data_IF_842105924317
#
_entry.id   IF_842105924317
#
_cell.length_a   1.000
_cell.length_b   1.000
_cell.length_c   1.000
_cell.angle_alpha   90.00
_cell.angle_beta   90.00
_cell.angle_gamma   90.00
#
_symmetry.space_group_name_H-M   'P 1'
#
loop_
_entity.id
_entity.type
_entity.pdbx_description
1 polymer ?
#
# COMPACT_ATOMS: atom_id res chain seq x y z
N UNK A 1 2.12 -13.23 10.14
CA UNK A 1 1.71 -15.10 10.07
C UNK A 1 3.22 -15.80 9.09
N UNK A 2 3.60 -16.56 10.34
CA UNK A 2 5.06 -17.22 10.07
C UNK A 2 4.87 -17.62 8.83
N UNK A 3 4.25 -18.33 7.87
CA UNK A 3 4.65 -19.24 7.24
C UNK A 3 5.26 -18.78 6.08
N UNK A 4 5.52 -17.47 5.51
CA UNK A 4 5.90 -17.14 4.80
C UNK A 4 7.72 -16.32 5.53
N UNK A 5 8.53 -17.69 5.98
CA UNK A 5 9.30 -17.17 7.16
C UNK A 5 10.61 -16.88 6.70
N UNK A 6 11.03 -16.94 5.45
CA UNK A 6 11.76 -16.12 4.89
C UNK A 6 11.96 -14.45 4.00
N UNK A 7 10.95 -14.18 4.23
CA UNK A 7 10.46 -12.91 4.54
C UNK A 7 10.17 -12.09 5.48
N UNK A 8 9.15 -12.87 6.60
CA UNK A 8 9.28 -12.58 7.66
C UNK A 8 10.59 -12.53 9.00
N UNK A 9 11.16 -13.77 8.87
CA UNK A 9 12.31 -13.80 9.63
C UNK A 9 13.25 -15.17 8.87
N UNK A 10 14.88 -14.81 9.17
CA UNK A 10 15.54 -15.59 8.94
C UNK A 10 16.43 -15.89 10.45
N UNK A 11 16.41 -17.14 11.11
CA UNK A 11 17.02 -16.97 12.22
C UNK A 11 18.73 -17.30 12.36
N UNK A 12 18.90 -17.26 13.06
CA UNK A 12 20.87 -17.72 12.87
C UNK A 12 21.60 -18.85 12.53
N UNK A 13 21.01 -20.37 12.50
CA UNK A 13 21.14 -21.71 12.25
C UNK A 13 20.77 -21.21 10.31
N UNK A 14 19.56 -20.51 10.22
CA UNK A 14 19.11 -20.60 8.83
C UNK A 14 20.21 -19.68 7.96
N UNK A 15 20.89 -18.68 8.46
CA UNK A 15 21.55 -17.48 8.13
C UNK A 15 23.07 -18.13 8.45
N UNK A 16 23.07 -19.30 8.73
CA UNK A 16 24.50 -19.98 8.89
C UNK A 16 24.66 -21.07 7.72
N UNK A 17 23.45 -21.50 7.44
CA UNK A 17 22.95 -22.67 6.35
C UNK A 17 23.57 -21.98 5.00
N UNK A 18 22.14 -20.88 5.04
CA UNK A 18 21.95 -20.34 3.45
C UNK A 18 22.74 -18.98 3.31
N UNK A 19 23.62 -18.93 2.66
CA UNK A 19 24.39 -17.36 2.63
C UNK A 19 23.89 -16.15 1.88
N UNK A 20 23.69 -15.18 2.57
CA UNK A 20 23.03 -13.95 1.62
C UNK A 20 22.99 -13.54 0.25
N UNK A 21 23.72 -14.53 -0.44
CA UNK A 21 23.78 -13.88 -1.56
C UNK A 21 22.52 -14.99 -2.70
N UNK A 22 23.06 -16.24 -2.12
CA UNK A 22 21.82 -17.06 -2.15
C UNK A 22 20.01 -16.81 -2.43
N UNK A 23 19.80 -15.70 -1.19
CA UNK A 23 18.41 -15.57 -1.25
C UNK A 23 18.85 -13.58 -0.28
N UNK A 24 18.46 -13.48 -1.50
CA UNK A 24 18.98 -11.72 -1.08
C UNK A 24 17.47 -10.99 -0.91
N UNK A 25 16.50 -11.89 -0.09
CA UNK A 25 15.57 -11.55 0.64
C UNK A 25 15.80 -10.82 2.02
N UNK A 26 15.46 -9.41 2.24
CA UNK A 26 15.70 -8.61 3.32
C UNK A 26 14.41 -8.70 4.50
N UNK A 27 14.68 -9.97 5.55
CA UNK A 27 13.83 -10.17 6.60
C UNK A 27 12.72 -8.86 6.82
N UNK A 28 11.72 -9.07 6.99
CA UNK A 28 10.65 -7.66 7.41
C UNK A 28 11.34 -7.58 9.15
N UNK A 29 11.93 -8.69 9.91
CA UNK A 29 12.28 -8.50 11.40
C UNK A 29 13.30 -7.23 11.16
N UNK A 30 14.34 -7.47 10.20
CA UNK A 30 15.39 -6.06 9.78
C UNK A 30 14.96 -4.42 9.96
N UNK A 31 13.45 -4.55 9.61
CA UNK A 31 13.06 -3.31 8.86
C UNK A 31 11.99 -2.59 9.73
N UNK A 32 11.37 -3.88 10.12
CA UNK A 32 10.22 -3.54 11.53
C UNK A 32 10.39 -2.15 12.39
N UNK A 33 11.80 -1.97 12.78
CA UNK A 33 11.67 -1.19 13.56
C UNK A 33 12.43 0.14 12.93
N UNK A 34 13.06 0.00 12.15
CA UNK A 34 13.47 1.46 11.00
C UNK A 34 11.66 2.04 10.44
N UNK A 35 10.87 0.75 9.60
CA UNK A 35 9.83 1.86 9.70
C UNK A 35 9.05 2.43 10.81
N UNK A 36 8.87 2.02 12.03
CA UNK A 36 8.31 2.85 12.83
C UNK A 36 9.21 3.94 13.21
N UNK A 37 10.93 3.97 13.40
CA UNK A 37 11.30 5.10 13.83
C UNK A 37 11.57 6.20 12.68
N UNK A 38 11.46 5.39 11.44
CA UNK A 38 12.08 6.69 10.32
C UNK A 38 10.42 7.11 9.32
N UNK A 39 9.67 6.47 9.22
CA UNK A 39 8.25 6.42 8.07
C UNK A 39 7.11 6.81 9.00
N UNK A 40 7.05 6.40 10.48
CA UNK A 40 6.14 6.35 11.11
C UNK A 40 4.67 5.17 11.17
N UNK A 41 5.49 4.17 10.86
CA UNK A 41 4.71 3.07 10.36
C UNK A 41 4.60 1.73 11.89
N UNK A 42 3.25 1.98 12.27
CA UNK A 42 3.21 0.78 13.30
C UNK A 42 2.72 -0.25 12.56
N UNK A 43 3.09 -1.33 13.91
CA UNK A 43 3.45 -2.71 12.88
C UNK A 43 2.56 -3.57 14.41
N UNK A 44 1.60 -4.09 14.07
CA UNK A 44 1.00 -5.42 14.91
C UNK A 44 1.37 -6.67 14.29
N UNK A 45 1.86 -7.80 14.88
CA UNK A 45 2.63 -9.36 14.54
C UNK A 45 1.65 -9.83 15.26
N UNK A 46 1.24 -10.73 14.63
CA UNK A 46 0.45 -12.28 15.45
C UNK A 46 1.60 -13.50 14.73
N UNK A 47 2.38 -14.34 16.05
CA UNK A 47 3.20 -14.99 15.95
C UNK A 47 2.56 -16.06 16.79
N UNK A 48 3.03 -17.46 16.48
CA UNK A 48 2.78 -18.78 17.19
C UNK A 48 4.21 -19.15 17.21
N UNK A 49 5.33 -18.55 16.74
CA UNK A 49 7.17 -18.94 17.36
C UNK A 49 7.65 -17.68 16.53
N UNK A 50 9.07 -18.07 16.56
CA UNK A 50 9.99 -16.41 16.07
C UNK A 50 9.85 -15.63 17.36
N UNK A 51 10.47 -16.03 18.11
CA UNK A 51 10.55 -15.29 19.58
C UNK A 51 11.97 -14.25 19.55
N UNK A 52 13.04 -14.42 18.29
CA UNK A 52 13.64 -13.07 17.48
C UNK A 52 12.85 -11.41 17.76
N UNK A 53 11.83 -12.09 17.42
CA UNK A 53 10.74 -10.00 17.63
C UNK A 53 10.69 -9.71 18.82
N UNK A 54 10.99 -10.19 19.86
CA UNK A 54 11.46 -9.74 20.72
C UNK A 54 12.78 -8.81 20.87
N UNK A 55 13.17 -8.75 20.33
CA UNK A 55 14.35 -8.03 20.52
C UNK A 55 13.66 -6.77 19.73
N UNK A 56 12.79 -6.52 18.93
CA UNK A 56 12.57 -5.63 18.10
C UNK A 56 10.98 -4.77 18.88
N UNK A 57 10.41 -5.69 19.48
CA UNK A 57 9.20 -5.46 20.05
C UNK A 57 8.77 -4.32 21.17
N UNK A 58 8.14 -3.27 20.89
CA UNK A 58 7.64 -2.23 22.39
C UNK A 58 6.70 -3.25 22.89
N UNK A 59 6.27 -3.82 22.20
CA UNK A 59 4.68 -4.12 22.95
C UNK A 59 4.22 -5.66 22.98
N UNK A 60 4.43 -6.69 23.97
CA UNK A 60 4.40 -8.12 23.88
C UNK A 60 3.06 -8.42 24.73
N UNK A 61 2.05 -9.02 23.80
CA UNK A 61 0.90 -9.30 24.78
C UNK A 61 0.27 -10.90 24.20
N UNK A 62 0.80 -11.74 25.22
CA UNK A 62 0.70 -13.13 25.14
C UNK A 62 -1.18 -13.42 25.22
N UNK A 63 -1.33 -14.21 24.57
CA UNK A 63 -3.18 -14.95 24.71
C UNK A 63 -2.79 -16.16 25.41
N UNK A 64 -3.05 -16.14 26.99
CA UNK A 64 -3.37 -17.43 27.25
C UNK A 64 -4.87 -17.65 28.30
N UNK A 65 -5.11 -19.10 27.55
CA UNK A 65 -6.59 -19.08 27.14
C UNK A 65 -7.49 -18.32 26.53
N UNK A 66 -7.24 -17.34 25.83
CA UNK A 66 -8.23 -16.30 25.31
C UNK A 66 -7.99 -15.05 26.29
N UNK A 67 -7.43 -14.72 27.30
CA UNK A 67 -7.22 -13.62 27.63
C UNK A 67 -5.63 -12.68 27.62
N UNK A 68 -5.90 -11.52 27.17
CA UNK A 68 -4.64 -11.35 26.88
C UNK A 68 -3.54 -10.77 28.19
N UNK A 69 -2.55 -11.10 28.33
CA UNK A 69 -1.46 -10.72 29.41
C UNK A 69 -0.87 -9.96 28.45
N UNK A 70 -0.12 -8.80 29.15
CA UNK A 70 1.14 -8.64 28.89
C UNK A 70 2.45 -8.60 29.38
N UNK A 71 2.79 -9.66 28.63
CA UNK A 71 4.70 -10.04 29.12
C UNK A 71 5.59 -9.24 28.61
N UNK A 72 5.72 -8.14 27.82
CA UNK A 72 6.75 -7.17 27.55
C UNK A 72 7.69 -7.71 28.05
N UNK A 73 8.20 -7.04 30.06
CA UNK A 73 9.81 -7.13 30.47
C UNK A 73 9.77 -8.73 30.24
N UNK A 74 9.15 -9.67 30.66
CA UNK A 74 9.53 -10.97 30.91
C UNK A 74 10.05 -11.43 29.19
N UNK A 75 9.15 -11.12 28.33
CA UNK A 75 9.99 -11.46 26.80
C UNK A 75 11.31 -10.43 26.19
N UNK A 76 11.52 -9.47 27.02
CA UNK A 76 12.80 -8.62 26.70
C UNK A 76 13.97 -9.09 27.98
N UNK A 77 13.67 -9.51 29.04
CA UNK A 77 14.85 -10.42 29.46
C UNK A 77 14.96 -11.77 29.00
N UNK A 78 13.96 -12.74 28.39
CA UNK A 78 14.47 -13.77 27.48
C UNK A 78 15.14 -13.41 26.34
N UNK A 79 14.79 -12.28 25.52
CA UNK A 79 15.86 -12.12 24.73
C UNK A 79 16.95 -11.45 24.84
N UNK A 80 17.22 -10.80 25.92
CA UNK A 80 18.97 -10.86 26.43
C UNK A 80 19.27 -11.72 27.03
N UNK A 81 18.73 -13.05 26.93
CA UNK A 81 19.55 -13.87 27.71
C UNK A 81 19.84 -15.12 26.96
N UNK A 82 19.29 -14.93 25.17
CA UNK A 82 19.56 -15.60 24.56
C UNK A 82 20.69 -15.80 24.15
N UNK A 83 21.93 -16.57 23.64
CA UNK A 83 22.83 -16.71 23.05
C UNK A 83 23.01 -16.80 21.63
N UNK A 84 21.94 -17.32 20.86
CA UNK A 84 21.72 -17.21 19.69
C UNK A 84 21.25 -16.01 18.71
N UNK A 85 22.27 -15.30 18.95
CA UNK A 85 21.72 -13.86 18.18
C UNK A 85 21.38 -14.09 16.84
N UNK A 86 20.62 -13.92 16.16
CA UNK A 86 20.98 -13.76 14.35
C UNK A 86 21.73 -12.54 14.04
N UNK A 87 22.65 -12.39 13.20
CA UNK A 87 22.89 -11.68 12.21
C UNK A 87 21.90 -10.19 11.89
N UNK A 88 22.69 -9.20 12.36
CA UNK A 88 21.33 -8.22 11.92
C UNK A 88 22.17 -7.67 10.65
N UNK A 89 21.73 -6.95 9.29
CA UNK A 89 22.52 -6.48 8.27
C UNK A 89 22.12 -5.25 8.69
N UNK A 90 23.03 -4.16 9.18
CA UNK A 90 23.07 -3.02 9.12
C UNK A 90 22.80 -2.11 8.38
N UNK A 91 23.47 -2.60 6.95
CA UNK A 91 24.13 -1.77 5.68
C UNK A 91 23.05 -1.39 4.55
N UNK A 92 22.50 -1.91 4.65
CA UNK A 92 20.76 -2.62 3.76
C UNK A 92 19.65 -1.76 4.57
N UNK A 93 20.02 -0.83 4.06
CA UNK A 93 18.43 0.61 4.76
C UNK A 93 17.25 0.17 3.60
N UNK A 94 16.07 0.89 4.14
CA UNK A 94 14.98 1.41 3.52
C UNK A 94 15.35 1.81 3.25
N UNK A 95 14.73 2.22 1.53
CA UNK A 95 15.08 3.59 0.40
C UNK A 95 13.97 4.61 0.56
N UNK A 96 12.82 3.99 1.47
CA UNK A 96 11.54 4.53 0.70
C UNK A 96 10.49 3.78 -0.24
N UNK A 97 9.40 4.59 -0.44
CA UNK A 97 9.06 3.87 -1.16
C UNK A 97 9.19 5.20 -2.39
N UNK A 98 9.35 4.34 -3.79
CA UNK A 98 9.57 5.27 -4.98
C UNK A 98 8.53 6.24 -5.93
N UNK A 99 8.59 7.41 -5.68
CA UNK A 99 7.79 8.37 -5.80
C UNK A 99 6.83 8.29 -7.47
N UNK A 100 6.41 8.27 -8.05
CA UNK A 100 5.96 8.08 -9.32
C UNK A 100 4.87 9.17 -9.41
N UNK A 101 5.66 9.65 -11.30
CA UNK A 101 5.08 10.65 -11.58
C UNK A 101 4.48 10.20 -13.10
N UNK A 102 3.16 10.44 -13.14
CA UNK A 102 2.66 9.59 -14.15
C UNK A 102 2.37 10.25 -15.68
N UNK A 103 2.79 9.89 -16.60
CA UNK A 103 3.11 10.92 -17.68
C UNK A 103 1.61 11.11 -18.81
N UNK A 104 1.05 12.13 -19.03
CA UNK A 104 -0.49 12.37 -19.55
C UNK A 104 -0.36 11.22 -20.83
N UNK A 105 0.68 11.02 -21.66
CA UNK A 105 0.27 10.21 -22.43
C UNK A 105 -0.11 9.17 -22.18
N UNK A 106 -0.04 8.29 -20.96
CA UNK A 106 -0.55 7.11 -20.56
C UNK A 106 -1.92 7.16 -21.09
N UNK A 107 -2.21 8.31 -20.97
CA UNK A 107 -3.99 8.69 -21.05
C UNK A 107 -4.36 9.03 -22.51
N UNK A 108 -3.65 8.72 -23.21
CA UNK A 108 -3.68 9.56 -24.49
C UNK A 108 -4.66 8.02 -24.69
N UNK A 109 -6.16 8.70 -25.56
CA UNK A 109 -6.76 7.32 -26.02
C UNK A 109 -6.79 7.68 -27.72
N UNK A 110 -7.09 6.48 -28.13
CA UNK A 110 -7.07 7.12 -29.97
C UNK A 110 -8.33 6.65 -30.06
N UNK A 111 -8.97 7.88 -30.47
CA UNK A 111 -10.24 7.97 -31.61
C UNK A 111 -11.73 8.72 -30.26
N UNK A 112 -13.11 8.60 -31.10
CA UNK A 112 -14.09 9.25 -30.45
C UNK A 112 -14.56 8.21 -29.30
N UNK A 113 -13.74 7.13 -28.72
CA UNK A 113 -14.34 6.21 -27.33
C UNK A 113 -14.01 6.25 -26.55
N UNK A 114 -13.60 7.82 -26.48
CA UNK A 114 -12.90 8.32 -24.99
C UNK A 114 -13.43 8.46 -23.71
N UNK A 115 -14.00 7.03 -23.50
CA UNK A 115 -15.25 7.05 -22.05
C UNK A 115 -14.29 6.16 -21.34
N UNK A 116 -14.36 6.93 -20.02
CA UNK A 116 -14.04 5.79 -18.93
C UNK A 116 -15.44 5.80 -18.02
N UNK A 117 -15.29 4.62 -18.06
CA UNK A 117 -16.92 3.96 -17.34
C UNK A 117 -16.35 2.71 -16.33
N UNK A 118 -16.85 3.02 -14.85
CA UNK A 118 -17.40 1.41 -14.38
C UNK A 118 -18.24 0.14 -14.83
N UNK A 119 -17.72 -0.63 -14.31
CA UNK A 119 -18.28 -1.69 -15.35
C UNK A 119 -18.67 -2.75 -13.81
N UNK A 120 -19.63 -2.36 -13.07
CA UNK A 120 -19.89 -3.26 -11.76
C UNK A 120 -18.40 -2.01 -11.03
N UNK A 121 -18.45 -3.30 -9.54
CA UNK A 121 -17.10 -2.90 -8.50
C UNK A 121 -16.26 -3.04 -8.78
N UNK A 122 -15.49 -3.34 -9.89
CA UNK A 122 -14.64 -4.44 -9.59
C UNK A 122 -13.99 -4.06 -10.72
N UNK A 123 -14.42 -3.14 -12.37
CA UNK A 123 -13.91 -2.93 -13.33
C UNK A 123 -14.20 -1.36 -13.57
N UNK A 124 -13.13 -0.74 -14.28
CA UNK A 124 -13.15 0.32 -14.77
C UNK A 124 -12.53 0.56 -16.15
N UNK A 125 -13.68 0.45 -17.17
CA UNK A 125 -13.26 0.38 -19.10
C UNK A 125 -12.69 1.77 -19.02
N UNK A 126 -11.64 2.47 -19.53
CA UNK A 126 -10.56 3.11 -19.54
C UNK A 126 -10.46 3.15 -21.10
N UNK A 127 -11.48 3.62 -21.81
CA UNK A 127 -11.21 3.12 -23.47
C UNK A 127 -11.64 1.84 -24.28
N UNK A 128 -10.61 1.60 -24.75
CA UNK A 128 -10.37 -0.34 -25.16
C UNK A 128 -9.95 -0.82 -23.89
N UNK A 129 -9.11 -0.30 -22.74
CA UNK A 129 -8.50 -1.44 -22.14
C UNK A 129 -9.35 -1.34 -20.57
N UNK A 130 -9.25 -2.48 -20.06
CA UNK A 130 -9.98 -2.70 -18.46
C UNK A 130 -8.86 -2.42 -17.43
N UNK A 131 -9.51 -1.56 -16.42
CA UNK A 131 -8.47 -1.69 -15.34
C UNK A 131 -9.42 -2.37 -14.56
N UNK A 132 -8.47 -3.61 -13.92
CA UNK A 132 -9.24 -4.88 -12.67
C UNK A 132 -8.96 -4.12 -11.54
N UNK A 133 -9.76 -3.61 -10.42
CA UNK A 133 -9.87 -3.55 -9.21
C UNK A 133 -10.16 -4.60 -8.40
N UNK A 134 -10.35 -5.79 -8.58
CA UNK A 134 -11.32 -6.17 -7.71
C UNK A 134 -10.29 -7.31 -7.00
N UNK A 135 -9.01 -6.74 -6.72
CA UNK A 135 -8.15 -7.02 -5.32
C UNK A 135 -8.38 -5.39 -4.14
N UNK A 136 -9.22 -4.40 -4.54
CA UNK A 136 -9.52 -3.66 -4.16
C UNK A 136 -10.35 -3.43 -2.76
N UNK A 137 -10.28 -4.70 -1.86
CA UNK A 137 -11.10 -5.42 -0.72
C UNK A 137 -12.18 -3.85 0.22
N UNK A 138 -11.42 -2.50 0.21
CA UNK A 138 -12.15 -1.81 0.50
C UNK A 138 -13.17 -0.97 0.18
N UNK A 139 -13.21 -1.23 -1.40
CA UNK A 139 -14.34 -0.52 -2.59
C UNK A 139 -15.42 -1.50 -1.66
N UNK A 140 -16.35 -0.86 -1.29
CA UNK A 140 -18.01 -1.51 -0.73
C UNK A 140 -18.81 -1.24 -1.68
N UNK A 141 -18.72 -0.14 -2.73
CA UNK A 141 -19.93 0.27 -3.15
C UNK A 141 -19.82 0.30 -5.05
N UNK A 142 -20.70 0.21 -5.61
CA UNK A 142 -20.28 0.48 -7.17
C UNK A 142 -19.57 1.85 -7.50
N UNK A 143 -21.02 2.69 -6.05
CA UNK A 143 -20.59 4.34 -6.62
C UNK A 143 -19.27 4.95 -6.54
N UNK A 144 -18.28 4.45 -6.04
CA UNK A 144 -17.07 4.38 -5.58
C UNK A 144 -16.04 4.06 -6.45
N UNK A 145 -16.55 3.04 -7.37
CA UNK A 145 -16.19 2.62 -8.36
C UNK A 145 -16.56 3.72 -9.58
N UNK A 146 -17.59 4.19 -9.54
CA UNK A 146 -17.85 5.16 -10.32
C UNK A 146 -17.26 6.74 -10.17
N UNK A 147 -17.06 7.08 -8.90
CA UNK A 147 -16.52 7.89 -8.77
C UNK A 147 -14.53 7.66 -9.00
N UNK A 148 -14.23 6.86 -8.42
CA UNK A 148 -12.93 6.63 -9.09
C UNK A 148 -12.51 6.88 -10.84
N UNK A 149 -13.77 6.29 -11.44
CA UNK A 149 -13.78 6.39 -12.80
C UNK A 149 -13.73 8.40 -13.68
N UNK A 150 -14.49 8.52 -12.97
CA UNK A 150 -14.48 10.41 -13.19
C UNK A 150 -13.64 10.82 -12.24
N UNK A 151 -12.88 10.55 -11.42
CA UNK A 151 -11.37 11.41 -10.94
C UNK A 151 -10.56 10.48 -12.03
N UNK A 152 -10.41 9.46 -12.45
CA UNK A 152 -9.15 9.70 -13.52
C UNK A 152 -9.33 10.60 -15.06
N UNK A 153 -10.52 10.35 -14.93
CA UNK A 153 -11.02 11.31 -16.20
C UNK A 153 -10.31 12.58 -15.78
N UNK A 154 -10.84 13.17 -14.55
CA UNK A 154 -10.18 14.76 -13.61
C UNK A 154 -8.57 14.38 -14.13
N UNK A 155 -8.17 13.76 -13.58
CA UNK A 155 -6.52 13.39 -13.52
C UNK A 155 -6.25 13.53 -14.77
N UNK A 156 -6.55 13.20 -16.01
CA UNK A 156 -6.07 13.43 -16.72
C UNK A 156 -6.22 14.75 -17.71
N UNK A 157 -7.28 14.84 -17.50
CA UNK A 157 -7.65 16.37 -18.04
C UNK A 157 -7.34 17.38 -17.65
N UNK A 158 -7.57 18.42 -16.26
CA UNK A 158 -7.00 18.99 -15.01
C UNK A 158 -5.82 18.74 -14.23
N UNK A 159 -4.90 17.65 -13.67
CA UNK A 159 -4.08 18.07 -13.08
C UNK A 159 -3.17 17.25 -13.59
N UNK A 160 -2.74 16.27 -14.58
CA UNK A 160 -1.46 15.87 -14.69
C UNK A 160 -0.78 17.07 -15.63
N UNK A 161 0.52 17.25 -15.01
CA UNK A 161 1.42 18.11 -15.52
C UNK A 161 2.90 17.35 -15.82
N UNK A 162 3.17 16.29 -15.45
CA UNK A 162 4.41 15.22 -15.75
C UNK A 162 5.32 15.92 -14.69
N UNK A 163 4.66 16.76 -13.57
CA UNK A 163 5.70 17.38 -12.19
C UNK A 163 5.37 16.87 -11.13
N UNK A 164 3.84 16.60 -11.00
CA UNK A 164 3.12 15.89 -9.79
C UNK A 164 3.14 14.51 -9.73
N UNK A 165 3.78 13.92 -8.61
CA UNK A 165 3.69 12.58 -7.83
C UNK A 165 2.24 12.10 -7.77
N UNK A 166 1.92 10.74 -8.39
CA UNK A 166 0.17 10.07 -8.12
C UNK A 166 -0.04 10.96 -7.04
N UNK A 167 0.62 10.85 -5.68
CA UNK A 167 0.07 11.21 -4.34
C UNK A 167 -0.07 12.67 -4.45
N UNK A 168 0.72 13.66 -5.10
CA UNK A 168 0.35 15.29 -5.05
C UNK A 168 -0.90 15.16 -5.68
N UNK A 169 -0.82 14.42 -6.94
CA UNK A 169 -1.86 14.77 -7.74
C UNK A 169 -3.27 14.06 -7.37
N UNK A 170 -3.25 13.18 -6.40
CA UNK A 170 -4.34 12.83 -5.29
C UNK A 170 -4.51 13.27 -4.40
N UNK A 171 -3.58 14.21 -3.99
CA UNK A 171 -4.25 15.23 -2.78
C UNK A 171 -4.88 16.30 -3.48
N UNK A 172 -4.27 16.77 -4.54
CA UNK A 172 -5.23 18.18 -5.42
C UNK A 172 -6.55 17.65 -6.01
N UNK A 173 -6.72 16.45 -6.24
CA UNK A 173 -8.16 16.28 -6.49
C UNK A 173 -9.01 16.50 -5.17
N UNK A 174 -8.50 15.50 -4.32
CA UNK A 174 -9.28 15.57 -3.04
C UNK A 174 -10.06 17.05 -2.60
N UNK A 175 -8.42 17.53 -2.24
CA UNK A 175 -8.45 19.51 -2.35
C UNK A 175 -9.95 20.13 -2.80
N UNK A 176 -9.90 19.95 -4.42
CA UNK A 176 -10.54 20.30 -5.06
C UNK A 176 -11.89 19.50 -4.67
N UNK A 177 -12.04 18.60 -4.23
CA UNK A 177 -13.27 17.72 -3.75
C UNK A 177 -14.35 18.85 -2.22
N UNK A 178 -12.82 18.54 -1.52
CA UNK A 178 -13.35 18.80 -0.34
C UNK A 178 -13.54 20.57 0.01
N UNK A 179 -12.89 21.29 -1.10
CA UNK A 179 -13.57 22.66 -1.50
C UNK A 179 -14.91 23.41 -2.03
N UNK A 180 -14.93 22.57 -2.95
CA UNK A 180 -16.00 22.26 -4.00
C UNK A 180 -17.50 21.25 -4.05
N UNK A 181 -16.90 20.41 -3.48
CA UNK A 181 -17.82 19.16 -3.57
C UNK A 181 -17.45 18.39 -4.22
N UNK A 182 -18.16 17.07 -3.92
CA UNK A 182 -17.86 15.81 -4.99
C UNK A 182 -18.31 15.72 -6.37
N UNK A 183 -19.26 17.10 -6.88
CA UNK A 183 -19.77 16.51 -8.11
C UNK A 183 -18.61 17.71 -9.40
N UNK A 184 -18.09 18.42 -8.71
CA UNK A 184 -16.88 19.65 -8.65
C UNK A 184 -15.72 18.78 -9.88
N UNK A 185 -15.61 17.45 -9.86
CA UNK A 185 -14.72 16.65 -10.82
C UNK A 185 -15.44 15.90 -11.60
N UNK A 186 -16.82 15.65 -11.86
CA UNK A 186 -17.42 15.64 -13.16
C UNK A 186 -17.59 16.49 -13.91
N UNK A 187 -17.42 15.99 -15.72
CA UNK A 187 -17.76 16.62 -16.43
C UNK A 187 -19.48 16.40 -16.53
N UNK A 188 -20.47 16.12 -16.20
CA UNK A 188 -21.71 16.08 -16.24
C UNK A 188 -21.89 17.55 -15.17
N UNK A 189 -23.32 18.08 -15.95
CA UNK A 189 -23.30 19.80 -15.37
C UNK A 189 -24.61 19.54 -14.34
N UNK A 190 -25.25 17.81 -13.98
CA UNK A 190 -26.14 17.63 -13.23
C UNK A 190 -25.38 17.06 -11.98
N UNK A 191 -26.30 16.68 -10.68
CA UNK A 191 -25.77 16.14 -9.58
C UNK A 191 -25.95 14.72 -10.04
N UNK A 192 -24.60 13.60 -10.70
CA UNK A 192 -24.75 12.39 -11.04
C UNK A 192 -25.74 11.34 -9.87
N UNK A 193 -25.50 12.07 -8.73
CA UNK A 193 -26.15 10.97 -7.55
C UNK A 193 -25.67 9.30 -7.30
N UNK A 194 -24.71 9.26 -7.96
CA UNK A 194 -24.07 7.64 -8.25
C UNK A 194 -22.67 7.86 -8.16
N UNK A 195 -22.55 8.92 -7.33
CA UNK A 195 -20.65 8.92 -6.54
C UNK A 195 -20.98 9.01 -5.10
N UNK A 196 -19.80 8.09 -4.58
CA UNK A 196 -19.19 7.92 -3.38
C UNK A 196 -17.50 8.31 -3.42
N UNK A 197 -17.52 8.57 -2.59
CA UNK A 197 -15.75 8.81 -2.49
C UNK A 197 -15.02 7.86 -1.80
N UNK A 198 -14.36 7.34 -2.77
CA UNK A 198 -13.12 6.05 -1.86
C UNK A 198 -12.00 6.60 -0.91
N UNK A 199 -11.34 6.22 -0.72
CA UNK A 199 -10.15 6.56 -0.04
C UNK A 199 -8.93 6.99 -1.08
N UNK A 200 -8.07 7.37 -0.93
CA UNK A 200 -6.83 8.34 -1.89
C UNK A 200 -6.19 6.57 -2.20
N UNK A 201 -6.12 5.90 -1.20
CA UNK A 201 -5.45 4.84 -1.48
C UNK A 201 -6.19 3.77 -2.99
N UNK A 202 -7.66 3.59 -2.41
CA UNK A 202 -8.20 2.94 -3.89
C UNK A 202 -8.03 3.58 -5.18
N UNK A 203 -7.99 5.32 -4.84
CA UNK A 203 -7.74 5.85 -5.99
C UNK A 203 -6.28 5.48 -6.93
N UNK A 204 -5.37 5.72 -6.01
CA UNK A 204 -3.96 5.17 -6.34
C UNK A 204 -3.73 3.92 -6.87
N UNK A 205 -4.71 3.09 -5.76
CA UNK A 205 -4.09 1.76 -6.91
C UNK A 205 -4.76 1.28 -7.64
N UNK A 206 -6.34 1.99 -8.04
CA UNK A 206 -6.83 1.77 -9.82
C UNK A 206 -5.77 2.31 -10.56
N UNK A 207 -5.06 3.45 -10.32
CA UNK A 207 -4.49 4.23 -11.30
C UNK A 207 -3.13 3.18 -11.52
N UNK A 208 -3.02 3.09 -10.49
CA UNK A 208 -1.30 1.62 -10.75
C UNK A 208 -2.08 0.82 -11.05
N UNK A 209 -2.85 0.11 -11.54
CA UNK A 209 -3.35 -0.86 -12.37
C UNK A 209 -3.83 -0.93 -13.54
N UNK A 210 -3.62 0.37 -13.87
CA UNK A 210 -3.81 0.56 -15.59
C UNK A 210 -2.58 0.25 -16.30
N UNK A 211 -2.62 -0.92 -16.80
CA UNK A 211 -1.44 -1.73 -17.25
C UNK A 211 -1.00 -0.90 -18.55
N UNK A 212 -1.38 0.33 -18.92
CA UNK A 212 -0.29 1.26 -19.62
C UNK A 212 0.25 2.52 -19.14
N UNK A 213 -0.16 2.84 -18.18
CA UNK A 213 0.17 3.71 -17.27
C UNK A 213 1.97 3.52 -17.49
N UNK A 214 2.31 4.74 -17.59
CA UNK A 214 4.17 5.26 -17.69
C UNK A 214 4.46 6.03 -17.37
N UNK A 215 5.27 6.09 -16.17
CA UNK A 215 6.12 6.98 -14.88
C UNK A 215 6.85 7.71 -15.77
N UNK A 216 7.61 8.95 -14.99
CA UNK A 216 8.96 9.24 -14.88
C UNK A 216 9.40 9.22 -13.79
#
# INVERSE_FOLDING_TARGET
DTSATNFMIRDGRMQKLVVKEKEPITPFIDRVKELYDNFGVSTILIIGGSGDYFDVANHVIMMDEYVPKDVTEKAKEIAKSDENKREFSPNDKFQGITQRIPLKKSFSQFGKLDKTKAKGKYNILYGKELIDISGLEQLVDDSQTNCIAVMIDYLKNKVLDEKLTLSQATDSIYEKIQKDGLDSISSYTGHPGNLALPRKQEFCAAVNRYRKLKIK
#
